data_IF_064252670275
#
_entry.id   IF_064252670275
#
_cell.length_a   1.000
_cell.length_b   1.000
_cell.length_c   1.000
_cell.angle_alpha   90.00
_cell.angle_beta   90.00
_cell.angle_gamma   90.00
#
_symmetry.space_group_name_H-M   'P 1'
#
loop_
_entity.id
_entity.type
_entity.pdbx_description
1 polymer ?
#
# COMPACT_ATOMS: atom_id res chain seq x y z
N UNK A 1 57.90 -8.58 15.55
CA UNK A 1 56.92 -7.64 15.34
C UNK A 1 55.93 -7.46 14.20
N UNK A 2 56.63 -6.85 13.20
CA UNK A 2 55.64 -6.74 12.10
C UNK A 2 55.23 -8.19 11.08
N UNK A 3 55.89 -9.47 11.58
CA UNK A 3 55.21 -10.33 11.43
C UNK A 3 54.07 -11.42 11.91
N UNK A 4 53.75 -10.71 13.17
CA UNK A 4 53.05 -11.33 14.11
C UNK A 4 51.61 -10.51 13.74
N UNK A 5 51.83 -8.80 13.19
CA UNK A 5 50.49 -8.00 13.23
C UNK A 5 49.75 -9.04 11.47
N UNK A 6 50.93 -9.54 10.61
CA UNK A 6 50.23 -9.89 9.40
C UNK A 6 49.66 -11.15 9.09
N UNK A 7 49.90 -12.01 10.55
CA UNK A 7 49.24 -13.27 11.27
C UNK A 7 47.66 -13.17 11.84
N UNK A 8 47.51 -12.16 12.72
CA UNK A 8 46.58 -11.88 13.16
C UNK A 8 45.90 -11.06 12.05
N UNK A 9 46.11 -10.17 11.10
CA UNK A 9 45.56 -9.89 10.18
C UNK A 9 44.91 -10.83 9.31
N UNK A 10 45.77 -11.76 9.17
CA UNK A 10 44.75 -12.95 7.83
C UNK A 10 43.91 -14.01 9.38
N UNK A 11 44.26 -14.36 9.77
CA UNK A 11 43.46 -14.78 11.03
C UNK A 11 42.11 -14.16 11.31
N UNK A 12 41.79 -12.52 11.01
CA UNK A 12 40.58 -12.03 11.45
C UNK A 12 40.10 -11.99 9.79
N UNK A 13 40.36 -12.18 8.71
CA UNK A 13 39.76 -12.28 7.33
C UNK A 13 39.21 -13.40 7.32
N UNK A 14 39.19 -14.38 7.90
CA UNK A 14 38.88 -15.66 7.93
C UNK A 14 37.14 -15.82 8.87
N UNK A 15 37.13 -15.08 9.81
CA UNK A 15 35.52 -14.36 9.99
C UNK A 15 35.35 -13.28 9.83
N UNK A 16 34.60 -13.05 8.39
CA UNK A 16 33.97 -12.31 7.71
C UNK A 16 32.88 -13.61 7.54
N UNK A 17 31.80 -13.87 8.10
CA UNK A 17 30.56 -14.56 8.34
C UNK A 17 29.93 -14.48 6.85
N UNK A 18 30.19 -15.50 6.06
CA UNK A 18 29.54 -15.70 4.68
C UNK A 18 28.54 -14.76 4.96
N UNK A 19 28.00 -13.80 3.64
CA UNK A 19 26.71 -13.23 4.16
C UNK A 19 25.38 -13.99 3.97
N UNK A 20 25.19 -13.95 5.28
CA UNK A 20 23.30 -15.04 5.35
C UNK A 20 22.74 -15.16 3.69
N UNK A 21 22.88 -15.39 2.89
CA UNK A 21 22.61 -16.04 1.58
C UNK A 21 21.33 -16.38 2.16
N UNK A 22 20.27 -15.71 1.22
CA UNK A 22 18.69 -15.83 1.32
C UNK A 22 18.37 -17.91 1.48
N UNK A 23 17.64 -18.04 2.47
CA UNK A 23 17.18 -18.96 2.82
C UNK A 23 16.11 -19.83 1.98
N UNK A 24 16.77 -20.21 0.65
CA UNK A 24 15.64 -20.63 -0.72
C UNK A 24 15.17 -21.82 -0.07
N UNK A 25 13.43 -21.74 0.10
CA UNK A 25 12.82 -22.48 0.51
C UNK A 25 12.65 -24.06 -0.49
N UNK A 26 12.47 -25.22 0.31
CA UNK A 26 12.96 -26.38 -0.48
C UNK A 26 11.29 -26.47 -1.18
N UNK A 27 11.29 -26.39 -2.95
CA UNK A 27 10.22 -26.19 -4.02
C UNK A 27 9.59 -24.72 -4.19
N UNK A 28 11.01 -23.66 -3.58
CA UNK A 28 10.31 -22.55 -4.74
C UNK A 28 10.90 -22.27 -5.81
N UNK A 29 10.10 -22.76 -6.60
CA UNK A 29 10.87 -22.40 -8.25
C UNK A 29 10.79 -20.86 -8.60
N UNK A 30 10.18 -20.22 -8.01
CA UNK A 30 9.67 -18.60 -8.40
C UNK A 30 10.53 -17.78 -7.05
N UNK A 31 10.72 -16.13 -7.39
CA UNK A 31 11.16 -14.93 -6.40
C UNK A 31 9.58 -14.54 -6.00
N UNK A 32 9.57 -14.47 -4.83
CA UNK A 32 8.24 -13.54 -3.60
C UNK A 32 8.07 -12.12 -4.76
N UNK A 33 7.30 -11.74 -5.31
CA UNK A 33 7.12 -10.55 -5.50
C UNK A 33 6.46 -9.32 -4.15
N UNK A 34 5.74 -10.30 -3.57
CA UNK A 34 4.86 -9.17 -2.31
C UNK A 34 6.10 -8.56 -1.65
N UNK A 35 7.12 -8.56 -1.68
CA UNK A 35 8.05 -7.42 -0.62
C UNK A 35 8.49 -6.14 -1.54
N UNK A 36 8.38 -6.23 -2.41
CA UNK A 36 8.49 -4.82 -4.17
C UNK A 36 7.25 -4.78 -3.97
N UNK A 37 6.10 -5.36 -4.03
CA UNK A 37 5.00 -4.95 -4.78
C UNK A 37 4.02 -4.20 -3.41
N UNK A 38 4.61 -4.13 -2.31
CA UNK A 38 3.98 -4.10 -0.42
C UNK A 38 5.01 -3.07 -0.56
N UNK A 39 6.12 -2.58 -0.66
CA UNK A 39 7.47 -1.75 -0.41
C UNK A 39 7.02 -0.50 -1.25
N UNK A 40 6.90 -1.12 -2.86
CA UNK A 40 6.68 0.28 -3.24
C UNK A 40 4.99 0.77 -3.15
N UNK A 41 4.04 0.15 -2.91
CA UNK A 41 3.02 0.90 -2.24
C UNK A 41 2.89 1.57 -1.47
N UNK A 42 3.60 0.64 -0.24
CA UNK A 42 3.98 1.79 0.62
C UNK A 42 4.79 3.03 0.69
N UNK A 43 5.91 2.76 0.04
CA UNK A 43 6.70 4.10 -0.08
C UNK A 43 5.81 4.93 -0.94
N UNK A 44 5.11 4.99 -1.94
CA UNK A 44 4.51 5.60 -2.95
C UNK A 44 3.29 6.45 -1.73
N UNK A 45 2.58 5.55 -1.21
CA UNK A 45 1.39 6.01 0.23
C UNK A 45 1.57 6.82 1.45
N UNK A 46 3.14 6.45 1.89
CA UNK A 46 3.55 7.34 2.56
C UNK A 46 4.35 8.70 2.21
N UNK A 47 4.20 8.75 1.15
CA UNK A 47 5.05 10.30 -0.16
C UNK A 47 3.82 10.83 0.62
N UNK A 48 2.57 10.16 -0.56
CA UNK A 48 1.33 11.07 -0.82
C UNK A 48 1.25 11.80 0.64
N UNK A 49 0.56 10.52 1.42
CA UNK A 49 0.35 11.34 3.06
C UNK A 49 1.33 12.09 3.41
N UNK A 50 2.30 12.09 4.14
CA UNK A 50 3.06 13.33 4.16
C UNK A 50 2.77 14.91 3.69
N UNK A 51 2.53 14.00 2.22
CA UNK A 51 2.10 15.55 1.96
C UNK A 51 0.53 16.16 1.94
N UNK A 52 0.04 15.29 1.94
CA UNK A 52 -1.29 15.37 2.20
C UNK A 52 -1.57 15.92 3.76
N UNK A 53 -0.70 15.98 4.79
CA UNK A 53 -0.94 16.33 5.74
C UNK A 53 0.45 17.69 5.64
N UNK A 54 0.70 18.37 4.71
CA UNK A 54 1.16 19.66 5.09
C UNK A 54 2.33 19.35 5.49
N UNK A 55 3.12 18.10 5.67
CA UNK A 55 4.52 17.75 6.60
C UNK A 55 5.71 19.07 5.95
N UNK A 56 5.69 19.80 6.90
CA UNK A 56 7.34 20.47 6.45
C UNK A 56 6.81 21.67 5.33
N UNK A 57 5.37 22.10 5.35
CA UNK A 57 4.87 23.26 4.43
C UNK A 57 4.96 22.85 2.85
N UNK A 58 5.01 21.13 2.46
CA UNK A 58 5.02 20.78 1.32
C UNK A 58 3.37 20.34 0.62
N UNK A 59 2.97 21.40 0.04
CA UNK A 59 1.59 21.19 -0.45
C UNK A 59 1.41 20.87 -2.28
N UNK A 60 2.47 20.69 -2.49
CA UNK A 60 2.46 20.32 -4.16
C UNK A 60 3.11 18.91 -4.17
N UNK A 61 2.10 18.34 -4.91
CA UNK A 61 2.46 16.54 -5.12
C UNK A 61 2.96 16.46 -6.44
N UNK A 62 3.77 17.54 -7.08
CA UNK A 62 4.31 17.05 -8.36
C UNK A 62 5.55 16.48 -8.14
N UNK A 63 6.16 16.31 -7.46
CA UNK A 63 7.54 15.50 -7.18
C UNK A 63 7.24 13.98 -7.26
N UNK A 64 5.99 13.49 -6.57
CA UNK A 64 5.20 12.72 -6.00
C UNK A 64 4.27 11.46 -7.33
N UNK A 65 5.07 12.39 -8.52
CA UNK A 65 4.23 11.62 -9.44
C UNK A 65 5.07 10.47 -10.20
N UNK A 66 6.64 10.99 -10.26
CA UNK A 66 7.80 9.76 -10.53
C UNK A 66 7.04 8.24 -9.32
N UNK A 67 6.92 8.37 -8.63
CA UNK A 67 6.41 7.32 -7.41
C UNK A 67 5.07 6.79 -7.92
N UNK A 68 3.95 7.65 -8.40
CA UNK A 68 3.16 7.30 -8.82
C UNK A 68 2.71 6.97 -10.20
N UNK A 69 3.49 6.96 -11.16
CA UNK A 69 3.73 6.35 -12.22
C UNK A 69 4.43 5.50 -12.52
N UNK A 70 5.85 5.47 -11.92
CA UNK A 70 6.49 4.21 -11.91
C UNK A 70 6.74 3.09 -10.76
N UNK A 71 6.90 3.73 -9.91
CA UNK A 71 6.71 2.63 -8.86
C UNK A 71 5.56 2.28 -8.35
N UNK A 72 4.53 2.22 -8.11
CA UNK A 72 3.13 2.74 -7.98
C UNK A 72 2.44 1.67 -8.93
N UNK A 73 2.26 2.63 -10.16
CA UNK A 73 1.52 2.36 -11.70
C UNK A 73 2.36 0.88 -12.19
N UNK A 74 3.70 1.39 -12.79
CA UNK A 74 4.14 0.76 -13.37
C UNK A 74 4.58 -0.75 -12.45
N UNK A 75 5.61 -0.42 -11.11
CA UNK A 75 6.25 -1.23 -10.70
C UNK A 75 5.15 -2.45 -9.80
N UNK A 76 4.00 -1.71 -9.64
CA UNK A 76 2.81 -2.88 -8.96
C UNK A 76 2.45 -3.76 -9.84
N UNK A 77 2.27 -3.42 -10.88
CA UNK A 77 1.51 -3.77 -12.26
C UNK A 77 2.57 -5.06 -12.89
N UNK A 78 3.86 -5.04 -13.24
CA UNK A 78 4.51 -6.36 -13.09
C UNK A 78 4.86 -7.17 -11.78
N UNK A 79 4.49 -6.52 -10.92
CA UNK A 79 4.77 -7.38 -9.42
C UNK A 79 3.33 -7.89 -9.59
N UNK A 80 2.23 -7.80 -9.72
CA UNK A 80 0.49 -8.05 -9.87
C UNK A 80 0.85 -9.34 -10.66
N UNK A 81 1.16 -9.03 -12.19
CA UNK A 81 1.64 -10.51 -12.86
C UNK A 81 2.59 -12.22 -12.51
N UNK A 82 3.12 -11.23 -11.86
CA UNK A 82 3.86 -12.52 -10.76
C UNK A 82 3.09 -13.39 -9.60
N UNK A 83 2.21 -12.43 -8.77
CA UNK A 83 1.35 -13.37 -7.93
C UNK A 83 -0.20 -13.73 -8.83
N UNK A 84 -0.01 -13.07 -9.64
CA UNK A 84 -1.23 -14.19 -10.82
C UNK A 84 -0.42 -15.77 -11.06
N UNK A 85 1.01 -15.66 -11.42
CA UNK A 85 1.37 -17.15 -11.75
C UNK A 85 1.73 -18.06 -10.24
N UNK A 86 1.92 -17.40 -9.45
CA UNK A 86 1.70 -18.14 -8.15
C UNK A 86 0.30 -18.18 -7.74
N UNK A 87 -0.92 -17.85 -8.43
CA UNK A 87 -2.34 -18.38 -8.43
C UNK A 87 -3.08 -17.90 -7.36
N UNK A 88 -2.17 -16.76 -6.89
CA UNK A 88 -2.36 -15.80 -5.53
C UNK A 88 -4.34 -14.56 -6.10
N UNK A 89 -5.26 -15.12 -6.27
CA UNK A 89 -5.97 -14.24 -7.11
C UNK A 89 -6.19 -12.64 -5.82
N UNK A 90 -6.07 -12.95 -4.84
CA UNK A 90 -6.44 -11.58 -3.84
C UNK A 90 -5.15 -10.55 -3.93
N UNK A 91 -3.97 -11.38 -4.10
CA UNK A 91 -3.07 -10.17 -4.06
C UNK A 91 -2.83 -9.77 -5.56
N UNK A 92 -2.62 -10.27 -6.82
CA UNK A 92 -2.38 -10.02 -8.11
C UNK A 92 -3.80 -8.96 -8.22
N UNK A 93 -5.58 -9.16 -7.43
CA UNK A 93 -6.32 -8.02 -7.97
C UNK A 93 -6.16 -6.96 -7.46
N UNK A 94 -5.77 -6.88 -6.01
CA UNK A 94 -5.22 -5.74 -4.89
C UNK A 94 -4.54 -5.09 -5.53
N UNK A 95 -3.11 -6.00 -6.01
CA UNK A 95 -2.09 -5.04 -6.70
C UNK A 95 -2.06 -4.14 -7.97
N UNK A 96 -2.67 -5.29 -8.74
CA UNK A 96 -3.61 -4.56 -10.38
C UNK A 96 -4.43 -3.68 -10.13
N UNK A 97 -5.42 -3.27 -9.31
CA UNK A 97 -5.79 -2.07 -8.88
C UNK A 97 -5.53 -1.14 -8.49
N UNK A 98 -4.91 -0.94 -6.87
CA UNK A 98 -3.61 -0.01 -6.92
C UNK A 98 -3.20 0.73 -7.87
N UNK A 99 -2.29 -0.25 -8.37
CA UNK A 99 -1.44 0.18 -9.80
C UNK A 99 -2.42 0.98 -10.66
N UNK A 100 -3.66 0.95 -11.14
CA UNK A 100 -4.05 1.12 -12.26
C UNK A 100 -4.65 2.63 -11.53
N UNK A 101 -5.39 3.14 -10.15
CA UNK A 101 -5.39 3.60 -9.44
C UNK A 101 -4.30 4.91 -9.37
N UNK A 102 -3.01 4.73 -8.74
CA UNK A 102 -2.16 5.38 -8.63
C UNK A 102 -1.62 6.07 -10.16
N UNK A 103 -1.77 4.95 -11.39
CA UNK A 103 -1.26 5.48 -12.18
C UNK A 103 -2.18 6.97 -12.78
N UNK A 104 -3.83 6.09 -13.26
CA UNK A 104 -4.93 7.09 -12.56
C UNK A 104 -4.44 8.50 -12.44
N UNK A 105 -4.38 8.13 -11.28
CA UNK A 105 -4.05 9.80 -10.44
C UNK A 105 -3.14 10.26 -10.30
N UNK A 106 -1.63 9.61 -10.91
CA UNK A 106 -0.64 10.64 -11.26
C UNK A 106 -1.24 11.48 -12.83
N UNK A 107 -1.45 10.52 -13.70
CA UNK A 107 -2.13 10.87 -14.69
C UNK A 107 -2.57 12.45 -14.81
N UNK A 108 -3.97 12.13 -13.88
CA UNK A 108 -5.06 13.47 -13.55
C UNK A 108 -3.96 14.47 -12.94
N UNK A 109 -2.99 14.30 -12.43
CA UNK A 109 -2.12 16.10 -11.30
C UNK A 109 -1.11 16.41 -12.83
N UNK A 110 -0.55 15.78 -13.79
CA UNK A 110 0.21 15.51 -14.94
C UNK A 110 -0.47 17.22 -15.74
N UNK A 111 0.04 18.41 -15.45
CA UNK A 111 0.13 19.54 -15.91
C UNK A 111 -0.38 19.80 -17.62
N UNK A 112 0.66 18.54 -18.02
CA UNK A 112 0.81 18.87 -19.53
C UNK A 112 -0.28 17.86 -20.30
N UNK A 113 -0.69 17.15 -19.41
CA UNK A 113 -1.98 16.60 -20.07
C UNK A 113 -3.36 17.44 -20.18
N UNK A 114 -3.34 18.59 -19.54
CA UNK A 114 -4.13 19.23 -19.79
C UNK A 114 -5.51 18.84 -19.18
N UNK A 115 -5.67 18.38 -18.14
CA UNK A 115 -6.77 17.66 -17.80
C UNK A 115 -7.82 19.13 -16.67
N UNK A 116 -7.11 19.43 -16.40
CA UNK A 116 -7.38 20.64 -15.18
C UNK A 116 -7.92 21.69 -16.47
N UNK A 117 -7.07 22.05 -17.57
CA UNK A 117 -7.05 23.08 -18.45
C UNK A 117 -8.56 22.51 -19.16
N UNK A 118 -9.00 21.28 -19.51
CA UNK A 118 -10.11 20.71 -20.45
C UNK A 118 -11.50 21.40 -19.30
N UNK A 119 -11.36 21.58 -17.90
CA UNK A 119 -12.22 22.21 -17.61
C UNK A 119 -12.55 23.70 -16.53
N UNK A 120 -11.09 24.57 -17.24
CA UNK A 120 -11.45 25.74 -17.47
C UNK A 120 -10.62 26.24 -16.20
N UNK A 121 -9.08 25.08 -15.88
CA UNK A 121 -8.71 25.43 -14.31
C UNK A 121 -9.53 24.57 -13.19
N UNK A 122 -8.75 24.71 -11.67
CA UNK A 122 -9.55 24.06 -10.54
C UNK A 122 -11.13 24.38 -10.30
N UNK A 123 -11.78 24.38 -11.22
CA UNK A 123 -13.52 24.40 -11.12
C UNK A 123 -14.10 23.71 -10.22
N UNK A 124 -15.45 24.27 -9.54
CA UNK A 124 -16.25 23.12 -8.74
C UNK A 124 -16.66 22.14 -9.62
N UNK A 125 -16.63 22.17 -10.89
CA UNK A 125 -16.81 20.76 -11.51
C UNK A 125 -15.59 19.65 -11.99
N UNK A 126 -14.36 20.61 -12.17
CA UNK A 126 -13.13 19.53 -11.91
C UNK A 126 -13.21 18.54 -10.48
N UNK A 127 -13.36 19.83 -9.31
CA UNK A 127 -12.86 19.41 -8.05
C UNK A 127 -14.32 18.08 -7.73
N UNK A 128 -15.66 17.65 -8.45
CA UNK A 128 -16.69 17.42 -8.08
C UNK A 128 -16.12 15.79 -9.13
N UNK A 129 -15.53 16.12 -10.20
CA UNK A 129 -15.00 14.97 -10.89
C UNK A 129 -14.15 14.06 -10.32
N UNK A 130 -13.21 15.22 -9.76
CA UNK A 130 -12.46 14.49 -8.90
C UNK A 130 -12.73 13.62 -7.36
N UNK A 131 -13.32 14.24 -7.30
CA UNK A 131 -13.86 13.68 -5.74
C UNK A 131 -15.21 12.47 -6.39
N UNK A 132 -15.39 12.41 -7.35
CA UNK A 132 -16.26 11.22 -8.24
C UNK A 132 -15.10 10.35 -8.32
N UNK A 133 -14.43 10.49 -8.73
CA UNK A 133 -13.08 9.48 -9.06
C UNK A 133 -12.20 8.89 -8.16
N UNK A 134 -12.39 9.39 -7.02
CA UNK A 134 -11.63 8.68 -5.73
C UNK A 134 -13.04 7.96 -4.76
N UNK A 135 -14.10 8.55 -4.96
CA UNK A 135 -15.04 8.14 -4.51
C UNK A 135 -15.47 6.58 -4.99
N UNK A 136 -15.49 6.21 -6.72
CA UNK A 136 -16.02 5.05 -6.81
C UNK A 136 -14.76 3.88 -6.17
N UNK A 137 -13.64 4.67 -6.49
CA UNK A 137 -12.09 3.58 -6.04
C UNK A 137 -12.15 3.34 -4.36
N UNK A 138 -12.82 4.21 -3.69
CA UNK A 138 -13.44 3.59 -2.19
C UNK A 138 -14.26 2.55 -2.43
N UNK A 139 -15.00 2.77 -3.05
CA UNK A 139 -16.02 1.75 -3.08
C UNK A 139 -15.49 0.43 -3.40
N UNK A 140 -14.43 0.45 -4.66
CA UNK A 140 -13.67 -0.80 -5.09
C UNK A 140 -12.72 -1.53 -3.86
N UNK A 141 -12.43 -0.27 -2.60
CA UNK A 141 -11.34 -0.93 -1.97
C UNK A 141 -11.94 -1.39 -0.47
N UNK A 142 -13.14 -0.93 -0.85
CA UNK A 142 -14.50 -2.05 0.72
C UNK A 142 -14.74 -3.34 0.25
N UNK A 143 -14.51 -3.64 -0.65
CA UNK A 143 -14.39 -5.14 -0.84
C UNK A 143 -13.09 -5.96 -0.74
N UNK A 144 -11.99 -5.44 -0.72
CA UNK A 144 -10.90 -5.59 -0.12
C UNK A 144 -10.35 -6.05 1.08
N UNK A 145 -11.24 -4.81 1.75
CA UNK A 145 -11.58 -4.64 3.20
C UNK A 145 -11.78 -5.25 3.65
N UNK A 146 -13.49 -5.92 3.34
CA UNK A 146 -14.12 -7.28 3.79
C UNK A 146 -13.38 -8.59 4.01
N UNK A 147 -12.83 -8.49 2.74
CA UNK A 147 -12.23 -10.03 2.47
C UNK A 147 -10.66 -9.61 3.27
N UNK A 148 -10.45 -8.55 3.41
CA UNK A 148 -9.21 -8.55 4.21
C UNK A 148 -9.02 -9.23 6.15
N UNK A 149 -11.11 -8.96 6.27
CA UNK A 149 -11.18 -9.72 7.89
C UNK A 149 -10.87 -11.09 7.45
N UNK A 150 -10.65 -11.77 6.84
CA UNK A 150 -10.21 -13.33 6.39
C UNK A 150 -9.03 -13.62 6.57
N UNK A 151 -8.03 -12.37 6.73
CA UNK A 151 -6.32 -13.15 6.36
C UNK A 151 -5.94 -12.57 7.60
N UNK A 152 -5.44 -11.31 7.35
CA UNK A 152 -4.96 -10.92 9.10
C UNK A 152 -5.25 -9.60 9.21
N UNK A 153 -4.63 -9.10 10.85
CA UNK A 153 -5.08 -7.88 11.10
C UNK A 153 -4.32 -6.80 10.43
N UNK A 154 -3.46 -6.84 9.81
CA UNK A 154 -2.19 -6.07 9.14
C UNK A 154 -2.97 -5.80 8.25
N UNK A 155 -3.39 -6.13 7.22
CA UNK A 155 -4.26 -6.33 6.19
C UNK A 155 -5.75 -5.36 6.61
N UNK A 156 -6.30 -5.67 7.34
CA UNK A 156 -7.49 -5.22 8.23
C UNK A 156 -6.77 -3.66 8.02
N UNK A 157 -6.07 -3.35 9.34
CA UNK A 157 -5.46 -1.97 9.21
C UNK A 157 -4.93 -1.09 8.21
N UNK A 158 -4.56 -2.06 7.32
CA UNK A 158 -4.07 -1.40 5.66
C UNK A 158 -5.00 -0.64 4.99
N UNK A 159 -6.31 -1.83 4.45
CA UNK A 159 -7.24 -1.37 3.80
C UNK A 159 -8.19 -0.81 4.72
N UNK A 160 -8.09 -0.72 6.24
CA UNK A 160 -9.45 0.50 6.56
C UNK A 160 -8.72 2.04 7.03
N UNK A 161 -7.40 1.90 6.88
CA UNK A 161 -6.79 3.30 6.76
C UNK A 161 -6.81 3.98 5.25
N UNK A 162 -6.59 2.66 4.58
CA UNK A 162 -6.71 3.14 2.92
C UNK A 162 -7.91 3.53 2.43
N UNK A 163 -9.38 2.58 3.04
CA UNK A 163 -11.10 3.50 2.75
C UNK A 163 -10.80 4.83 3.59
N UNK A 164 -10.89 5.21 4.83
CA UNK A 164 -10.76 6.28 5.54
C UNK A 164 -9.96 7.54 4.64
N UNK A 165 -9.41 6.98 4.14
CA UNK A 165 -7.91 8.14 3.65
C UNK A 165 -8.91 8.20 2.71
N UNK A 166 -9.52 7.41 1.20
CA UNK A 166 -9.93 7.80 0.07
C UNK A 166 -11.22 8.50 0.08
N UNK A 167 -11.85 8.05 1.13
CA UNK A 167 -13.65 8.85 1.88
C UNK A 167 -13.07 10.33 2.05
N UNK A 168 -12.52 10.27 2.70
CA UNK A 168 -11.92 11.40 3.16
C UNK A 168 -11.56 12.83 1.97
N UNK A 169 -10.20 12.12 1.31
CA UNK A 169 -10.03 12.93 0.22
C UNK A 169 -10.82 13.34 -0.99
N UNK A 170 -12.37 12.05 -1.40
CA UNK A 170 -13.17 12.44 -1.69
C UNK A 170 -14.11 13.50 -1.65
N UNK A 171 -14.14 13.60 0.05
CA UNK A 171 -14.81 14.46 0.62
C UNK A 171 -13.96 16.09 0.79
N UNK A 172 -12.84 15.75 0.80
CA UNK A 172 -11.94 17.31 0.60
C UNK A 172 -12.52 17.66 -0.79
N UNK A 173 -12.56 16.63 -1.68
CA UNK A 173 -12.78 17.22 -3.54
C UNK A 173 -13.63 18.16 -2.66
N UNK A 174 -14.72 17.48 -2.83
CA UNK A 174 -16.17 17.81 -2.94
C UNK A 174 -16.40 19.08 -1.75
N UNK A 175 -15.75 19.20 -1.31
CA UNK A 175 -15.42 20.92 0.03
C UNK A 175 -15.23 21.69 -1.01
N UNK A 176 -13.89 21.46 -1.43
CA UNK A 176 -13.64 22.62 -2.83
C UNK A 176 -14.50 22.65 -4.06
N UNK A 177 -14.94 21.50 -3.76
CA UNK A 177 -16.33 22.31 -5.12
C UNK A 177 -17.29 23.31 -4.70
N UNK A 178 -17.33 22.79 -3.58
CA UNK A 178 -18.41 23.96 -2.80
C UNK A 178 -17.60 25.55 -2.07
N UNK A 179 -16.86 25.66 -2.09
CA UNK A 179 -15.84 26.82 -2.13
C UNK A 179 -15.70 26.73 0.07
N UNK A 180 -15.73 25.46 0.12
CA UNK A 180 -15.30 25.16 1.70
C UNK A 180 -13.87 24.72 1.57
N UNK A 181 -12.78 25.97 1.36
CA UNK A 181 -11.50 25.68 1.67
C UNK A 181 -10.91 25.52 2.68
N UNK A 182 -11.26 25.77 4.13
CA UNK A 182 -11.46 25.37 5.14
C UNK A 182 -11.05 24.20 6.00
N UNK A 183 -12.37 23.52 5.21
CA UNK A 183 -13.10 22.41 5.58
C UNK A 183 -11.99 21.24 4.64
N UNK A 184 -11.97 21.67 3.39
CA UNK A 184 -11.58 20.69 2.41
C UNK A 184 -10.03 20.45 3.42
N UNK A 185 -8.80 21.53 3.59
CA UNK A 185 -7.92 21.59 4.32
C UNK A 185 -7.57 20.60 5.56
N UNK A 186 -8.93 20.51 6.42
CA UNK A 186 -8.70 19.54 7.58
C UNK A 186 -8.92 17.92 6.97
N UNK A 187 -9.77 17.89 6.17
CA UNK A 187 -9.88 16.55 5.75
C UNK A 187 -9.10 15.99 4.51
N UNK A 188 -8.43 16.85 4.17
CA UNK A 188 -6.95 16.21 3.44
C UNK A 188 -5.96 15.52 4.25
N UNK A 189 -5.64 16.66 5.39
CA UNK A 189 -5.23 16.24 6.72
C UNK A 189 -5.03 15.04 7.47
N UNK A 190 -6.68 14.88 7.23
CA UNK A 190 -7.30 13.74 8.16
C UNK A 190 -7.06 12.66 7.16
N UNK A 191 -7.42 12.44 6.07
CA UNK A 191 -6.89 11.46 4.86
C UNK A 191 -5.09 10.99 4.60
N UNK A 192 -4.79 11.96 4.82
CA UNK A 192 -3.11 11.96 5.18
C UNK A 192 -2.40 10.94 6.25
N UNK A 193 -3.34 11.73 7.92
CA UNK A 193 -2.95 10.17 8.71
C UNK A 193 -3.54 9.25 8.57
N UNK A 194 -5.07 8.79 7.97
CA UNK A 194 -5.03 7.50 7.72
C UNK A 194 -4.07 6.69 6.96
N UNK A 195 -3.95 7.18 5.79
CA UNK A 195 -2.94 6.96 4.74
C UNK A 195 -1.60 6.48 5.17
N UNK A 196 -1.06 7.23 6.16
CA UNK A 196 0.37 7.65 7.11
C UNK A 196 0.25 6.02 7.93
N UNK A 197 -0.77 5.64 8.84
CA UNK A 197 -1.15 4.80 9.30
C UNK A 197 -0.84 3.45 8.55
N UNK A 198 -1.71 3.37 7.30
CA UNK A 198 -2.16 2.22 6.26
C UNK A 198 -0.56 1.91 5.61
N UNK A 199 0.33 3.55 5.59
CA UNK A 199 1.71 3.00 4.81
C UNK A 199 2.36 1.91 5.83
N UNK A 200 2.56 2.09 7.17
CA UNK A 200 3.18 1.89 7.96
C UNK A 200 2.94 -0.01 8.35
N UNK A 201 1.71 0.09 7.97
CA UNK A 201 0.77 -1.46 8.41
C UNK A 201 1.68 -2.11 6.71
N UNK A 202 1.33 -1.58 5.55
CA UNK A 202 2.30 -2.19 4.45
C UNK A 202 3.98 -2.22 4.79
N UNK A 203 4.50 -1.20 5.17
CA UNK A 203 5.84 -1.27 5.78
C UNK A 203 6.21 -2.34 6.74
N UNK A 204 5.59 -2.99 7.54
CA UNK A 204 5.48 -3.75 8.25
C UNK A 204 5.14 -5.46 7.09
N UNK A 205 4.13 -5.32 6.83
CA UNK A 205 4.03 -6.21 5.79
C UNK A 205 5.27 -6.57 4.66
N UNK A 206 5.98 -5.85 4.21
CA UNK A 206 7.76 -6.00 3.76
C UNK A 206 8.13 -6.49 4.75
N UNK A 207 8.63 -5.98 5.89
CA UNK A 207 9.31 -6.57 7.30
C UNK A 207 9.33 -7.79 7.27
N UNK A 208 7.79 -7.97 7.29
CA UNK A 208 7.02 -9.76 7.61
C UNK A 208 7.88 -10.83 5.95
N UNK A 209 7.74 -10.02 5.43
CA UNK A 209 7.84 -11.18 3.78
C UNK A 209 9.60 -11.22 3.76
N UNK A 210 10.05 -10.10 4.20
CA UNK A 210 11.65 -10.30 4.17
C UNK A 210 12.20 -11.28 5.16
N UNK A 211 11.36 -11.24 6.56
CA UNK A 211 12.02 -12.00 7.46
C UNK A 211 11.23 -13.26 7.32
N UNK A 212 10.33 -13.55 6.99
CA UNK A 212 10.02 -15.23 5.87
C UNK A 212 11.12 -15.25 4.90
N UNK A 213 11.66 -14.90 4.04
CA UNK A 213 12.53 -15.43 2.80
C UNK A 213 14.60 -15.28 3.57
N UNK A 214 14.38 -14.21 3.95
CA UNK A 214 15.70 -14.16 4.65
C UNK A 214 16.07 -14.61 6.39
N UNK A 215 15.37 -15.15 6.98
CA UNK A 215 15.47 -14.84 8.52
C UNK A 215 14.87 -16.20 8.93
N UNK A 216 15.62 -16.91 9.73
CA UNK A 216 14.56 -18.12 10.53
C UNK A 216 13.50 -18.28 11.34
N UNK A 217 12.65 -16.94 11.30
CA UNK A 217 11.93 -16.40 12.64
C UNK A 217 11.01 -15.44 11.68
N UNK A 218 9.62 -15.86 11.69
CA UNK A 218 8.23 -14.61 11.30
C UNK A 218 7.67 -13.81 12.40
N UNK A 219 7.91 -12.64 12.27
CA UNK A 219 6.97 -11.52 12.69
C UNK A 219 5.03 -12.13 12.78
N UNK A 220 4.71 -11.74 13.61
CA UNK A 220 3.00 -12.41 13.73
C UNK A 220 2.71 -11.16 13.16
N UNK A 221 1.55 -11.90 12.03
CA UNK A 221 0.67 -10.79 11.16
C UNK A 221 -0.72 -10.70 11.71
N UNK A 222 -1.35 -11.57 13.15
CA UNK A 222 -2.58 -11.38 13.80
C UNK A 222 -3.14 -12.03 12.73
N UNK A 223 -2.86 -13.53 12.65
CA UNK A 223 -4.03 -14.48 12.01
C UNK A 223 -5.86 -14.48 12.47
N UNK A 224 -6.29 -13.64 12.22
CA UNK A 224 -7.61 -13.50 12.17
C UNK A 224 -8.96 -15.12 11.57
N UNK A 225 -8.40 -15.31 10.63
CA UNK A 225 -8.67 -16.63 9.44
C UNK A 225 -9.76 -17.72 10.59
N UNK A 226 -8.88 -18.18 12.07
CA UNK A 226 -9.70 -18.85 12.90
C UNK A 226 -10.90 -18.31 13.69
N UNK A 227 -11.06 -17.12 13.62
CA UNK A 227 -12.11 -16.02 14.40
C UNK A 227 -13.34 -16.16 13.47
N UNK A 228 -12.57 -15.79 11.96
CA UNK A 228 -13.57 -15.57 10.71
C UNK A 228 -14.47 -16.97 10.21
N UNK A 229 -13.37 -18.11 10.47
CA UNK A 229 -13.98 -19.69 10.39
C UNK A 229 -15.04 -19.95 11.86
N UNK A 230 -14.79 -19.72 12.51
CA UNK A 230 -15.95 -19.51 13.68
C UNK A 230 -16.81 -18.93 13.46
N UNK A 231 -16.79 -17.71 13.21
CA UNK A 231 -17.66 -16.89 12.70
C UNK A 231 -18.98 -17.45 11.97
N UNK A 232 -18.03 -18.07 10.81
CA UNK A 232 -18.92 -18.32 9.90
C UNK A 232 -19.69 -19.85 9.98
N UNK A 233 -19.28 -20.61 10.60
CA UNK A 233 -19.47 -22.13 11.57
C UNK A 233 -20.80 -21.38 12.09
N UNK A 234 -21.00 -20.22 12.79
CA UNK A 234 -21.67 -20.14 13.84
C UNK A 234 -23.00 -19.27 13.21
N UNK A 235 -22.80 -18.31 12.45
CA UNK A 235 -24.05 -17.70 11.24
C UNK A 235 -24.41 -18.90 9.97
N UNK A 236 -24.15 -19.80 10.20
CA UNK A 236 -24.55 -21.14 8.79
C UNK A 236 -25.23 -22.09 10.47
N UNK A 237 -24.86 -22.72 11.25
CA UNK A 237 -25.73 -23.37 12.70
C UNK A 237 -26.81 -22.57 12.76
N UNK A 238 -26.91 -21.06 12.80
CA UNK A 238 -27.93 -20.04 13.39
C UNK A 238 -29.25 -20.25 12.52
N UNK A 239 -29.06 -20.16 11.15
CA UNK A 239 -29.82 -20.19 9.96
C UNK A 239 -30.43 -21.82 9.80
N UNK A 240 -29.41 -23.19 10.14
CA UNK A 240 -29.93 -23.79 10.17
C UNK A 240 -30.72 -24.26 11.60
N UNK A 241 -31.01 -23.90 12.78
CA UNK A 241 -31.69 -24.32 13.87
C UNK A 241 -32.89 -23.00 13.76
N UNK A 242 -33.16 -22.25 12.61
CA UNK A 242 -34.37 -21.67 12.25
C UNK A 242 -35.20 -22.12 10.86
N UNK A 243 -34.87 -23.07 10.80
CA UNK A 243 -35.74 -24.27 9.55
C UNK A 243 -36.20 -25.41 10.03
#
# INVERSE_FOLDING_TARGET
MLSEEISTVKGNEAMVSKPAQSIMKPGAYLANPAPLAMGGFATTFLSLSLAMMNFRGVFTQTIFMGDLCFVAGIGLLISAQWEMVRGNTFSYTVLSAYALFYGGYGVILIPSLGIADAYGGYTAEYHNALGFFVLIWAVFNLFFLLASCALNIVYIILFLGLELCLILDAASSFALGDGLVETSANLITAAGAFGFIASLAGYYSVLQSLCEDSLPFSVPMGDTSRAWKRWCKKTVKSEEDIV
#
